data_IF_584326670398
#
_entry.id   IF_584326670398
#
_cell.length_a   1.000
_cell.length_b   1.000
_cell.length_c   1.000
_cell.angle_alpha   90.00
_cell.angle_beta   90.00
_cell.angle_gamma   90.00
#
_symmetry.space_group_name_H-M   'P 1'
#
loop_
_entity.id
_entity.type
_entity.pdbx_description
1 polymer ?
#
# COMPACT_ATOMS: atom_id res chain seq x y z
N UNK A 1 58.03 22.56 -39.98
CA UNK A 1 57.92 21.61 -39.18
C UNK A 1 56.18 22.05 -38.34
N UNK A 2 55.18 21.45 -39.07
CA UNK A 2 53.53 21.71 -38.80
C UNK A 2 53.34 20.76 -38.03
N UNK A 3 52.56 21.33 -36.65
CA UNK A 3 52.20 20.66 -35.19
C UNK A 3 50.84 20.46 -35.61
N UNK A 4 50.63 19.27 -35.53
CA UNK A 4 49.36 18.56 -35.60
C UNK A 4 48.84 18.40 -34.39
N UNK A 5 47.75 19.47 -34.02
CA UNK A 5 47.59 19.43 -32.75
C UNK A 5 45.82 18.28 -32.74
N UNK A 6 46.23 17.03 -32.07
CA UNK A 6 44.99 16.07 -32.08
C UNK A 6 43.91 16.59 -31.27
N UNK A 7 42.72 16.56 -31.37
CA UNK A 7 41.87 16.99 -30.58
C UNK A 7 40.93 16.16 -30.15
N UNK A 8 41.09 15.41 -29.14
CA UNK A 8 40.31 14.69 -28.72
C UNK A 8 39.11 14.65 -27.94
N UNK A 9 38.30 14.54 -28.79
CA UNK A 9 36.95 14.59 -27.88
C UNK A 9 36.12 13.71 -27.00
N UNK A 10 36.34 13.63 -26.53
CA UNK A 10 35.64 12.75 -24.87
C UNK A 10 34.34 12.66 -25.01
N UNK A 11 33.83 11.51 -26.00
CA UNK A 11 32.12 11.42 -25.76
C UNK A 11 31.92 11.24 -24.05
N UNK A 12 31.70 12.02 -23.40
CA UNK A 12 31.15 11.63 -22.33
C UNK A 12 28.93 11.02 -22.68
N UNK A 13 29.39 9.33 -23.10
CA UNK A 13 28.33 8.82 -23.38
C UNK A 13 27.31 9.07 -21.87
N UNK A 14 26.55 10.01 -21.64
CA UNK A 14 25.34 10.04 -20.36
C UNK A 14 24.38 9.25 -20.40
N UNK A 15 24.35 8.09 -20.33
CA UNK A 15 23.43 6.72 -19.99
C UNK A 15 22.15 7.44 -19.51
N UNK A 16 21.24 7.59 -20.18
CA UNK A 16 20.06 8.03 -19.54
C UNK A 16 19.40 6.74 -19.16
N UNK A 17 19.37 6.65 -17.85
CA UNK A 17 18.21 5.72 -16.99
C UNK A 17 17.24 6.03 -17.47
N UNK A 18 16.18 5.17 -17.90
CA UNK A 18 14.80 5.46 -17.89
C UNK A 18 14.46 5.19 -16.93
N UNK A 19 13.42 5.35 -16.01
CA UNK A 19 12.93 4.98 -15.06
C UNK A 19 11.74 4.00 -15.18
N UNK A 20 12.20 2.79 -14.58
CA UNK A 20 11.02 1.24 -14.90
C UNK A 20 10.12 1.30 -13.65
N UNK A 21 8.72 1.08 -14.21
CA UNK A 21 7.78 0.96 -12.80
C UNK A 21 7.01 -0.92 -13.40
N UNK A 22 6.97 -1.17 -11.84
CA UNK A 22 6.47 -2.46 -12.10
C UNK A 22 4.66 -2.75 -11.34
N UNK A 23 3.80 -3.31 -11.83
CA UNK A 23 2.20 -2.75 -11.59
C UNK A 23 1.52 -1.67 -12.72
N UNK A 24 -0.10 -1.61 -12.41
CA UNK A 24 -0.57 -1.22 -13.80
C UNK A 24 -1.16 0.38 -13.55
N UNK A 25 -1.21 1.31 -14.41
CA UNK A 25 -1.56 2.38 -14.01
C UNK A 25 -3.09 2.70 -14.00
N UNK A 26 -3.44 1.86 -12.70
CA UNK A 26 -5.25 1.92 -12.81
C UNK A 26 -5.17 2.28 -11.25
N UNK A 27 -6.90 2.49 -11.17
CA UNK A 27 -6.97 3.52 -9.64
C UNK A 27 -6.76 1.73 -8.67
N UNK A 28 -6.55 1.89 -7.57
CA UNK A 28 -6.57 1.29 -6.39
C UNK A 28 -5.12 0.44 -6.79
N UNK A 29 -3.89 1.07 -7.55
CA UNK A 29 -2.85 -0.29 -7.88
C UNK A 29 -1.81 -0.05 -7.02
N UNK A 30 -0.84 -0.33 -6.53
CA UNK A 30 0.48 -0.32 -5.74
C UNK A 30 1.22 -0.67 -6.84
N UNK A 31 2.38 0.64 -7.41
CA UNK A 31 3.55 0.87 -8.08
C UNK A 31 4.78 0.89 -7.57
N UNK A 32 5.61 -0.18 -7.78
CA UNK A 32 6.90 -0.11 -7.44
C UNK A 32 7.76 0.27 -8.33
N UNK A 33 8.28 1.53 -8.35
CA UNK A 33 9.35 2.43 -9.58
C UNK A 33 10.66 1.89 -8.89
N UNK A 34 12.02 1.81 -9.79
CA UNK A 34 13.14 1.91 -10.15
C UNK A 34 13.96 3.05 -10.73
N UNK A 35 15.01 3.82 -10.09
CA UNK A 35 15.54 4.93 -10.85
C UNK A 35 16.91 4.46 -10.49
N UNK A 36 17.78 5.59 -10.72
CA UNK A 36 18.97 5.52 -10.44
C UNK A 36 19.02 5.74 -9.13
N UNK A 37 20.49 5.37 -8.19
CA UNK A 37 20.81 5.70 -6.73
C UNK A 37 20.71 7.16 -6.50
N UNK A 38 20.26 7.81 -5.79
CA UNK A 38 20.29 9.16 -5.38
C UNK A 38 19.48 10.18 -5.88
N UNK A 39 18.72 9.87 -6.68
CA UNK A 39 17.80 10.32 -7.58
C UNK A 39 16.58 11.25 -6.56
N UNK A 40 16.36 11.74 -7.03
CA UNK A 40 15.30 12.70 -6.02
C UNK A 40 13.73 12.63 -6.92
N UNK A 41 12.78 11.49 -6.02
CA UNK A 41 11.55 11.34 -6.94
C UNK A 41 10.52 12.35 -5.92
N UNK A 42 9.45 12.44 -7.15
CA UNK A 42 8.11 13.30 -6.70
C UNK A 42 7.16 12.51 -7.44
N UNK A 43 5.99 12.23 -7.05
CA UNK A 43 4.73 11.99 -6.74
C UNK A 43 3.84 12.68 -7.24
N UNK A 44 3.19 13.28 -8.16
CA UNK A 44 2.64 14.69 -7.84
C UNK A 44 3.19 15.52 -7.40
N UNK A 45 3.10 16.20 -6.26
CA UNK A 45 3.76 17.31 -6.09
C UNK A 45 4.56 16.72 -4.31
N UNK A 46 4.74 15.48 -4.30
CA UNK A 46 4.79 14.86 -2.63
C UNK A 46 6.17 13.65 -3.14
N UNK A 47 7.16 14.65 -2.47
CA UNK A 47 8.59 14.00 -2.28
C UNK A 47 8.34 12.19 -1.66
N UNK A 48 8.87 11.53 -2.76
CA UNK A 48 8.90 10.20 -1.94
C UNK A 48 10.43 9.43 -1.65
N UNK A 49 10.18 8.94 -0.82
CA UNK A 49 11.41 7.82 -0.31
C UNK A 49 12.39 6.76 -1.56
N UNK A 50 13.84 7.04 -1.78
CA UNK A 50 14.26 6.27 -2.62
C UNK A 50 15.44 4.83 -2.18
N UNK A 51 15.04 4.08 -1.97
CA UNK A 51 16.63 3.53 -1.50
C UNK A 51 17.86 3.59 -1.99
N UNK A 52 18.58 2.94 -1.00
CA UNK A 52 20.14 3.08 -2.15
C UNK A 52 20.18 2.74 -3.41
N UNK A 53 19.15 1.19 -4.08
CA UNK A 53 19.87 0.75 -5.23
C UNK A 53 18.28 1.59 -5.86
N UNK A 54 17.82 2.77 -5.73
CA UNK A 54 16.90 3.73 -6.68
C UNK A 54 15.84 3.18 -6.50
N UNK A 55 14.82 1.99 -5.77
CA UNK A 55 13.60 1.83 -5.54
C UNK A 55 12.55 3.26 -4.50
N UNK A 56 11.89 2.98 -4.85
CA UNK A 56 10.35 3.78 -4.77
C UNK A 56 9.11 3.03 -5.01
N UNK A 57 8.43 3.30 -3.77
CA UNK A 57 6.90 2.68 -4.06
C UNK A 57 5.72 4.07 -4.09
N UNK A 58 4.83 3.89 -4.51
CA UNK A 58 3.55 4.35 -4.20
C UNK A 58 1.97 4.36 -4.99
N UNK A 59 0.93 4.18 -4.12
CA UNK A 59 -0.24 3.87 -4.42
C UNK A 59 -1.05 4.96 -5.28
N UNK A 60 -1.73 4.07 -6.13
CA UNK A 60 -3.03 5.16 -6.64
C UNK A 60 -4.32 4.86 -6.00
N UNK A 61 -4.96 6.36 -5.75
CA UNK A 61 -6.04 6.07 -4.77
C UNK A 61 -7.15 5.74 -5.65
N UNK A 62 -8.06 4.72 -5.01
CA UNK A 62 -9.53 4.16 -5.57
C UNK A 62 -9.92 5.19 -6.76
N UNK A 63 -10.58 6.21 -6.05
CA UNK A 63 -10.89 7.61 -6.95
C UNK A 63 -10.04 8.61 -7.59
N UNK A 64 -9.05 7.92 -8.00
CA UNK A 64 -8.27 9.28 -8.76
C UNK A 64 -8.95 9.30 -10.01
N UNK A 65 -8.83 10.68 -10.09
CA UNK A 65 -9.48 10.94 -11.33
C UNK A 65 -8.56 11.69 -12.37
N UNK A 66 -7.50 11.46 -12.31
CA UNK A 66 -6.44 12.94 -12.61
C UNK A 66 -5.51 11.65 -13.10
N UNK A 67 -4.06 11.67 -14.27
CA UNK A 67 -3.66 11.02 -14.36
C UNK A 67 -2.63 11.24 -13.40
N UNK A 68 -1.21 10.77 -13.39
CA UNK A 68 -0.20 11.23 -12.39
C UNK A 68 1.19 11.32 -13.02
N UNK A 69 1.75 12.54 -12.26
CA UNK A 69 2.85 12.87 -12.70
C UNK A 69 4.11 12.56 -11.43
N UNK A 70 4.96 11.79 -12.37
CA UNK A 70 6.20 11.59 -11.97
C UNK A 70 7.46 12.73 -11.94
N UNK A 71 7.92 13.11 -11.06
CA UNK A 71 9.12 13.86 -11.29
C UNK A 71 10.45 12.94 -10.77
N UNK A 72 11.08 13.16 -11.86
CA UNK A 72 12.76 12.24 -11.12
C UNK A 72 13.86 13.40 -11.71
N UNK A 73 14.61 14.17 -10.92
CA UNK A 73 15.25 14.42 -11.06
C UNK A 73 15.12 15.87 -11.71
N UNK A 74 14.09 16.39 -11.40
CA UNK A 74 12.91 17.26 -12.46
C UNK A 74 12.56 17.09 -13.73
N UNK A 75 12.80 15.64 -14.10
CA UNK A 75 11.92 15.05 -15.59
C UNK A 75 11.00 14.83 -14.99
N UNK A 76 9.52 15.22 -15.39
CA UNK A 76 8.52 14.76 -15.42
C UNK A 76 8.33 13.64 -16.60
N UNK A 77 7.42 12.87 -16.13
CA UNK A 77 6.89 11.59 -16.57
C UNK A 77 5.34 11.46 -16.44
N UNK A 78 4.43 11.81 -17.35
CA UNK A 78 2.71 11.81 -16.71
C UNK A 78 2.61 10.09 -17.65
N UNK A 79 2.00 9.51 -16.98
CA UNK A 79 0.93 8.56 -16.66
C UNK A 79 -0.24 8.32 -16.81
N UNK A 80 -0.89 7.87 -17.62
CA UNK A 80 -2.37 7.88 -17.97
C UNK A 80 -2.86 7.17 -16.61
N UNK A 81 -3.92 7.12 -15.77
CA UNK A 81 -4.75 5.97 -14.85
C UNK A 81 -5.67 5.66 -15.05
N UNK A 82 -5.73 4.47 -15.27
CA UNK A 82 -7.11 3.63 -15.72
C UNK A 82 -7.87 3.74 -15.03
N UNK A 83 -9.33 3.97 -15.61
CA UNK A 83 -10.72 3.52 -14.17
C UNK A 83 -10.43 2.05 -13.93
N UNK A 84 -10.73 2.01 -12.94
CA UNK A 84 -11.79 0.82 -13.20
C UNK A 84 -12.72 0.70 -12.35
N UNK A 85 -13.65 -0.91 -12.92
CA UNK A 85 -15.25 -0.58 -12.32
C UNK A 85 -14.88 -1.60 -11.37
N UNK A 86 -15.60 -0.75 -9.97
CA UNK A 86 -15.93 -1.41 -8.79
C UNK A 86 -17.30 -2.00 -8.24
N UNK A 87 -17.47 -2.86 -7.99
CA UNK A 87 -18.55 -3.43 -7.46
C UNK A 87 -19.42 -2.46 -6.08
N UNK A 88 -20.26 -2.16 -6.83
CA UNK A 88 -20.79 -1.11 -5.75
C UNK A 88 -22.62 -1.81 -5.69
N UNK A 89 -22.69 -2.37 -4.21
CA UNK A 89 -24.20 -3.16 -3.74
C UNK A 89 -25.05 -2.56 -3.05
N UNK A 90 -26.10 -2.18 -3.56
CA UNK A 90 -27.02 -1.17 -2.75
C UNK A 90 -28.07 -2.52 -1.84
N UNK A 91 -28.17 -1.78 -0.64
CA UNK A 91 -28.91 -2.46 0.39
C UNK A 91 -30.12 -1.38 1.49
N UNK A 92 -31.33 -1.58 0.83
CA UNK A 92 -32.29 -0.82 1.47
C UNK A 92 -33.17 -1.51 2.46
N UNK A 93 -33.66 -1.03 3.48
CA UNK A 93 -34.74 -1.36 4.21
C UNK A 93 -34.04 -2.03 5.13
N UNK A 94 -32.75 -1.32 5.62
CA UNK A 94 -32.24 -1.68 7.25
C UNK A 94 -32.99 -0.94 8.24
N UNK A 95 -32.39 -1.84 9.62
CA UNK A 95 -33.07 -0.88 10.78
C UNK A 95 -31.79 0.09 10.94
N UNK A 96 -31.91 1.62 11.31
CA UNK A 96 -30.95 2.49 11.98
C UNK A 96 -29.82 1.71 12.41
N UNK A 97 -30.02 1.10 13.65
CA UNK A 97 -28.49 0.18 13.92
C UNK A 97 -28.16 -0.24 13.15
N UNK A 98 -28.38 -0.96 12.45
CA UNK A 98 -27.67 -1.49 11.75
C UNK A 98 -26.22 -0.83 10.51
N UNK A 99 -26.97 0.33 10.44
CA UNK A 99 -26.86 1.16 9.62
C UNK A 99 -25.18 2.30 10.28
N UNK A 100 -25.53 2.64 11.56
CA UNK A 100 -24.86 3.76 12.62
C UNK A 100 -24.50 2.91 13.55
N UNK A 101 -23.29 2.81 14.07
CA UNK A 101 -22.91 2.28 15.45
C UNK A 101 -23.56 3.19 16.52
N UNK A 102 -23.76 2.10 17.70
CA UNK A 102 -23.72 3.35 18.85
C UNK A 102 -23.43 4.24 19.17
N UNK A 103 -23.85 5.48 20.02
CA UNK A 103 -23.16 6.58 20.60
C UNK A 103 -21.98 6.25 21.58
N UNK A 104 -22.65 5.35 22.61
CA UNK A 104 -21.56 4.30 23.47
C UNK A 104 -20.02 4.03 22.92
N UNK A 105 -20.21 3.62 21.82
CA UNK A 105 -18.56 3.20 21.04
C UNK A 105 -18.16 3.75 20.33
N UNK A 106 -18.49 5.57 20.29
CA UNK A 106 -17.78 6.56 18.96
C UNK A 106 -16.41 6.74 19.69
N UNK A 107 -16.22 6.85 21.05
CA UNK A 107 -14.86 7.31 21.95
C UNK A 107 -13.78 6.10 21.54
N UNK A 108 -14.44 4.65 21.68
CA UNK A 108 -13.73 3.45 21.21
C UNK A 108 -13.50 3.43 20.03
N UNK A 109 -14.01 3.53 18.94
CA UNK A 109 -13.67 3.66 17.59
C UNK A 109 -12.59 4.86 17.31
N UNK A 110 -12.95 5.73 17.85
CA UNK A 110 -11.67 7.09 17.46
C UNK A 110 -10.63 6.76 17.94
N UNK A 111 -10.70 6.36 19.28
CA UNK A 111 -9.30 5.77 19.97
C UNK A 111 -8.45 4.62 18.92
N UNK A 112 -9.00 3.39 18.43
CA UNK A 112 -8.76 2.29 17.58
C UNK A 112 -8.60 2.96 16.43
N UNK A 113 -9.10 3.63 16.01
CA UNK A 113 -8.50 4.35 14.52
C UNK A 113 -7.32 5.43 14.83
N UNK A 114 -7.26 6.21 15.60
CA UNK A 114 -6.33 6.49 15.97
C UNK A 114 -4.77 5.68 15.97
N UNK A 115 -4.76 4.94 16.83
CA UNK A 115 -4.01 3.02 17.12
C UNK A 115 -3.02 3.32 15.29
N UNK A 116 -4.68 2.66 14.95
CA UNK A 116 -4.50 2.04 13.52
C UNK A 116 -3.82 3.03 12.41
N UNK A 117 -4.31 4.43 12.70
CA UNK A 117 -3.63 5.43 11.41
C UNK A 117 -2.02 5.80 12.42
N UNK A 118 -1.83 5.76 13.25
CA UNK A 118 -0.39 5.73 13.81
C UNK A 118 0.86 4.88 13.45
N UNK A 119 0.59 3.42 13.57
CA UNK A 119 0.82 2.31 12.93
C UNK A 119 0.87 2.10 11.73
N UNK A 120 0.29 2.63 10.92
CA UNK A 120 0.72 2.98 9.45
C UNK A 120 1.18 3.80 9.04
N UNK A 121 1.41 5.06 9.98
CA UNK A 121 2.19 6.24 9.47
C UNK A 121 4.06 6.29 9.49
N UNK A 122 4.09 4.90 10.26
CA UNK A 122 5.32 4.40 10.08
C UNK A 122 5.95 4.67 9.00
N UNK A 123 7.59 5.25 8.65
CA UNK A 123 8.21 5.76 8.01
C UNK A 123 9.49 5.09 7.90
N UNK A 124 9.64 3.46 7.94
CA UNK A 124 11.20 3.21 8.58
C UNK A 124 12.02 3.52 7.43
N UNK A 125 13.57 2.85 7.45
CA UNK A 125 14.60 2.88 6.72
C UNK A 125 14.42 1.16 5.78
N UNK A 126 13.31 0.07 6.47
CA UNK A 126 13.03 -1.28 5.22
C UNK A 126 13.16 -0.71 4.03
N UNK A 127 13.42 -2.39 3.39
CA UNK A 127 13.16 -1.83 1.87
C UNK A 127 12.32 -3.43 1.70
N UNK A 128 11.97 -4.01 2.04
CA UNK A 128 10.84 -5.30 2.03
C UNK A 128 9.95 -5.05 1.20
N UNK A 129 9.60 -3.76 0.78
CA UNK A 129 8.58 -3.20 -0.09
C UNK A 129 8.79 -3.85 -1.66
N UNK A 130 10.45 -3.91 -1.91
CA UNK A 130 10.38 -4.03 -2.90
C UNK A 130 10.28 -5.66 -3.66
N UNK A 131 10.21 -6.68 -2.76
CA UNK A 131 10.26 -7.37 -2.81
C UNK A 131 8.96 -8.21 -3.19
N UNK A 132 8.72 -10.08 -3.66
CA UNK A 132 7.76 -10.03 -4.02
C UNK A 132 6.48 -10.57 -3.01
N UNK A 133 5.01 -10.41 -3.09
CA UNK A 133 4.44 -10.14 -1.76
C UNK A 133 4.15 -11.82 -1.93
N UNK A 134 4.24 -12.73 -0.86
CA UNK A 134 3.79 -13.84 -0.64
C UNK A 134 1.91 -14.05 -0.03
N UNK A 135 1.35 -14.94 -0.72
CA UNK A 135 -0.10 -15.00 -0.50
C UNK A 135 -0.44 -15.17 1.19
N UNK A 136 -0.74 -14.67 1.72
CA UNK A 136 -1.03 -14.61 2.94
C UNK A 136 -2.04 -16.08 3.78
N UNK A 137 -2.66 -16.50 3.06
CA UNK A 137 -3.30 -17.95 3.00
C UNK A 137 -3.38 -18.69 1.73
N UNK A 138 -2.98 -19.71 1.86
CA UNK A 138 -2.90 -20.60 0.31
C UNK A 138 -4.59 -21.33 0.39
N UNK A 139 -4.59 -21.71 -0.47
CA UNK A 139 -5.87 -21.98 -0.77
C UNK A 139 -7.38 -21.49 -1.03
N UNK A 140 -7.06 -20.09 -0.45
CA UNK A 140 -8.07 -19.65 0.43
C UNK A 140 -9.41 -19.34 -0.66
N UNK A 141 -10.67 -19.23 -0.89
CA UNK A 141 -11.14 -18.67 -1.61
C UNK A 141 -10.93 -16.70 -1.33
N UNK A 142 -11.43 -15.93 -2.71
CA UNK A 142 -11.64 -14.63 -2.22
C UNK A 142 -12.69 -14.45 -2.82
N UNK A 143 -13.33 -13.89 -1.19
CA UNK A 143 -14.53 -13.32 -1.35
C UNK A 143 -14.93 -11.72 -1.43
N UNK A 144 -13.98 -10.94 -1.22
CA UNK A 144 -14.05 -9.81 -1.38
C UNK A 144 -12.50 -8.90 -2.18
N UNK A 145 -13.21 -8.40 -3.11
CA UNK A 145 -11.94 -7.50 -3.67
C UNK A 145 -11.97 -5.89 -3.13
N UNK A 146 -10.87 -5.45 -3.70
CA UNK A 146 -10.59 -4.29 -2.99
C UNK A 146 -11.82 -3.43 -4.32
N UNK A 147 -11.79 -2.18 -3.28
CA UNK A 147 -12.34 -1.57 -4.22
C UNK A 147 -14.18 -1.31 -3.88
N UNK A 148 -15.06 -2.98 -3.50
CA UNK A 148 -16.38 -3.01 -3.43
C UNK A 148 -16.46 -1.46 -2.63
N UNK A 149 -17.99 -1.77 -2.66
CA UNK A 149 -18.37 -0.99 -1.65
C UNK A 149 -19.78 -0.72 -1.40
N UNK A 150 -20.41 -0.86 -0.28
CA UNK A 150 -21.86 -1.13 0.10
C UNK A 150 -22.85 0.32 0.05
N UNK A 151 -24.08 0.70 -0.10
CA UNK A 151 -24.30 1.91 0.00
C UNK A 151 -25.86 1.12 0.76
N UNK A 152 -25.97 1.51 2.35
CA UNK A 152 -27.13 0.96 3.48
C UNK A 152 -28.04 1.88 3.77
N UNK A 153 -29.18 2.08 3.21
CA UNK A 153 -29.85 2.98 3.05
C UNK A 153 -29.78 4.32 2.22
N UNK A 154 -28.96 4.23 1.23
CA UNK A 154 -28.75 5.00 0.92
C UNK A 154 -27.53 6.41 1.04
N UNK A 155 -27.00 5.63 2.25
CA UNK A 155 -25.62 5.60 3.00
C UNK A 155 -24.21 5.10 2.72
N UNK A 156 -23.76 5.83 1.76
CA UNK A 156 -22.08 5.06 1.40
C UNK A 156 -21.54 4.28 2.10
N UNK A 157 -20.80 3.68 2.44
CA UNK A 157 -20.05 3.02 3.30
C UNK A 157 -18.67 3.28 2.81
N UNK A 158 -17.89 3.21 3.92
CA UNK A 158 -16.40 3.04 3.18
C UNK A 158 -16.13 2.02 2.41
N UNK A 159 -15.12 2.69 1.08
CA UNK A 159 -14.58 0.99 0.15
C UNK A 159 -13.81 0.24 0.69
N UNK A 160 -14.26 -1.36 0.59
CA UNK A 160 -13.53 -2.57 0.82
C UNK A 160 -11.72 -2.06 0.13
N UNK A 161 -11.00 -1.97 1.05
CA UNK A 161 -9.66 -1.10 0.74
C UNK A 161 -8.44 -2.67 1.12
N UNK A 162 -9.46 -3.48 0.83
CA UNK A 162 -8.81 -4.76 0.55
C UNK A 162 -9.08 -6.11 -0.30
N UNK A 163 -8.42 -7.31 0.47
CA UNK A 163 -9.01 -8.93 -0.46
C UNK A 163 -9.30 -9.75 1.01
N UNK A 164 -10.18 -10.08 1.17
CA UNK A 164 -10.77 -11.15 1.44
C UNK A 164 -10.77 -12.54 1.40
N UNK A 165 -10.06 -13.33 2.36
CA UNK A 165 -9.25 -14.72 2.50
C UNK A 165 -10.74 -15.48 3.20
N UNK A 166 -11.46 -15.72 2.37
CA UNK A 166 -11.91 -17.07 3.30
C UNK A 166 -11.55 -18.23 3.19
N UNK A 167 -11.69 -18.79 4.71
CA UNK A 167 -10.83 -19.75 5.32
C UNK A 167 -11.21 -20.11 6.68
N UNK A 168 -11.37 -21.97 7.12
CA UNK A 168 -11.87 -21.89 8.20
C UNK A 168 -10.91 -21.57 8.88
N UNK A 169 -11.70 -21.32 10.72
CA UNK A 169 -11.29 -20.76 11.61
C UNK A 169 -9.47 -21.75 12.36
N UNK A 170 -8.93 -21.10 12.68
CA UNK A 170 -7.70 -22.08 12.50
C UNK A 170 -6.49 -21.85 11.73
N UNK A 171 -6.87 -21.86 10.57
CA UNK A 171 -6.20 -21.66 9.26
C UNK A 171 -5.03 -20.89 9.11
N UNK A 172 -3.48 -20.99 9.34
CA UNK A 172 -2.64 -19.98 9.62
C UNK A 172 -2.41 -18.92 8.26
N UNK A 173 -2.30 -17.46 8.71
CA UNK A 173 -1.89 -16.31 8.39
C UNK A 173 -0.60 -15.96 8.31
N UNK A 174 0.01 -16.12 6.72
CA UNK A 174 1.75 -15.78 6.70
C UNK A 174 1.87 -14.40 6.38
N UNK A 175 2.76 -13.72 6.59
CA UNK A 175 3.63 -12.95 7.08
C UNK A 175 3.68 -12.37 5.46
N UNK A 176 2.94 -11.04 4.77
CA UNK A 176 3.19 -11.30 3.10
C UNK A 176 4.57 -10.87 2.51
N UNK A 177 5.31 -10.46 3.64
CA UNK A 177 6.49 -9.67 3.44
C UNK A 177 7.25 -9.43 4.74
N UNK A 178 8.54 -9.63 4.56
CA UNK A 178 9.38 -9.70 5.86
C UNK A 178 8.70 -7.88 6.84
N UNK A 179 9.39 -7.91 7.91
CA UNK A 179 8.72 -6.50 8.36
C UNK A 179 8.65 -6.38 9.96
N UNK A 180 8.73 -5.39 9.72
CA UNK A 180 8.01 -4.81 11.86
C UNK A 180 6.82 -4.88 12.19
N UNK A 181 6.51 -5.31 13.04
CA UNK A 181 5.29 -5.19 13.55
C UNK A 181 4.88 -4.07 14.21
N UNK A 182 4.17 -3.15 13.99
CA UNK A 182 3.27 -1.76 14.18
C UNK A 182 2.01 -1.71 14.87
N UNK A 183 1.30 -2.35 14.85
CA UNK A 183 0.30 -2.79 15.97
C UNK A 183 -0.10 -4.55 15.71
N UNK A 184 -0.73 -5.14 17.16
CA UNK A 184 -0.99 -6.53 17.16
C UNK A 184 -1.93 -5.89 18.77
N UNK A 185 -3.48 -5.75 17.95
CA UNK A 185 -4.25 -5.97 18.76
C UNK A 185 -5.40 -6.91 18.98
N UNK A 186 -5.63 -7.49 19.41
CA UNK A 186 -6.99 -8.46 20.10
C UNK A 186 -8.50 -8.81 19.08
N UNK A 187 -8.50 -7.26 19.67
CA UNK A 187 -10.11 -6.90 19.33
C UNK A 187 -10.23 -5.48 19.74
N UNK A 188 -10.49 -5.10 18.18
CA UNK A 188 -10.70 -3.91 17.52
C UNK A 188 -12.69 -3.84 16.98
N UNK A 189 -13.54 -3.22 17.58
CA UNK A 189 -14.23 -3.19 17.23
C UNK A 189 -14.63 -3.17 16.03
N UNK A 190 -14.15 -2.75 15.04
CA UNK A 190 -14.33 -2.99 13.46
C UNK A 190 -13.66 -4.27 13.18
N UNK A 191 -12.34 -3.92 13.23
CA UNK A 191 -12.02 -5.19 12.35
C UNK A 191 -11.17 -6.25 13.74
N UNK A 192 -11.61 -6.18 14.67
CA UNK A 192 -11.22 -8.01 15.38
C UNK A 192 -9.96 -7.77 15.92
N UNK A 193 -9.52 -9.07 16.22
CA UNK A 193 -8.00 -8.89 15.96
C UNK A 193 -7.12 -8.74 14.55
N UNK A 194 -6.58 -7.52 15.09
CA UNK A 194 -5.65 -6.57 13.62
C UNK A 194 -4.35 -6.38 14.05
N UNK A 195 -3.27 -6.98 12.95
CA UNK A 195 -1.78 -7.12 12.71
C UNK A 195 -1.72 -5.97 12.08
N UNK A 196 -0.70 -5.30 12.53
CA UNK A 196 0.05 -4.47 11.15
C UNK A 196 1.38 -4.55 10.90
N UNK A 197 2.05 -4.87 9.74
CA UNK A 197 3.37 -4.75 9.54
C UNK A 197 4.14 -3.35 8.84
N UNK A 198 5.15 -2.67 9.19
CA UNK A 198 6.02 -1.64 8.51
C UNK A 198 6.88 -2.57 7.99
N UNK A 199 6.79 -2.38 6.34
CA UNK A 199 8.31 -2.70 5.51
C UNK A 199 9.17 -1.60 5.07
N UNK A 200 8.74 -0.21 5.43
CA UNK A 200 9.44 0.34 5.00
C UNK A 200 9.33 1.58 3.84
N UNK A 201 9.82 2.67 4.29
CA UNK A 201 9.45 4.02 3.09
C UNK A 201 7.90 4.18 3.06
N UNK A 202 6.77 3.78 4.18
CA UNK A 202 5.73 4.22 4.61
C UNK A 202 4.77 3.06 3.81
N UNK A 203 5.29 1.50 3.42
CA UNK A 203 4.87 0.67 3.15
C UNK A 203 4.52 -0.33 4.31
N UNK A 204 2.53 -0.50 4.52
CA UNK A 204 2.72 -1.55 5.59
C UNK A 204 1.43 -2.45 4.76
N UNK A 205 1.34 -3.35 5.42
CA UNK A 205 0.13 -4.68 5.36
C UNK A 205 -0.42 -4.27 6.82
N UNK A 206 -1.75 -4.62 6.89
CA UNK A 206 -3.06 -4.88 7.63
C UNK A 206 -3.50 -6.40 7.70
N UNK A 207 -3.57 -6.96 8.63
CA UNK A 207 -4.65 -8.00 8.28
C UNK A 207 -5.89 -7.52 9.58
N UNK A 208 -6.88 -7.85 9.33
CA UNK A 208 -7.89 -8.15 10.28
C UNK A 208 -8.67 -9.27 10.48
N UNK A 209 -9.35 -9.58 11.38
CA UNK A 209 -10.56 -10.38 11.64
C UNK A 209 -9.50 -11.62 12.24
N UNK A 210 -8.84 -11.30 12.89
CA UNK A 210 -8.25 -12.70 13.06
C UNK A 210 -8.34 -13.29 14.36
N UNK A 211 -8.53 -14.46 14.25
CA UNK A 211 -9.03 -15.34 15.86
C UNK A 211 -7.86 -15.18 16.78
N UNK A 212 -6.76 -15.56 16.61
CA UNK A 212 -5.61 -15.25 17.56
C UNK A 212 -4.63 -14.47 16.80
N UNK A 213 -3.47 -13.52 17.27
CA UNK A 213 -2.26 -13.22 16.87
C UNK A 213 -0.87 -13.70 17.96
N UNK A 214 0.17 -14.18 16.91
CA UNK A 214 1.25 -14.76 17.56
C UNK A 214 2.23 -13.96 17.79
N UNK A 215 2.37 -12.73 16.89
CA UNK A 215 3.22 -12.10 17.27
C UNK A 215 2.96 -11.03 18.32
N UNK A 216 3.42 -10.18 18.95
CA UNK A 216 4.08 -8.92 19.01
C UNK A 216 4.60 -7.78 18.53
N UNK A 217 3.86 -6.45 18.94
CA UNK A 217 4.00 -4.84 18.41
C UNK A 217 5.92 -4.59 18.52
N UNK A 218 6.56 -4.35 17.69
CA UNK A 218 8.11 -4.58 17.76
C UNK A 218 8.87 -5.37 17.10
N UNK A 219 8.31 -6.72 17.15
CA UNK A 219 8.82 -8.14 17.18
C UNK A 219 8.87 -7.40 15.58
N UNK A 220 10.35 -8.31 14.79
CA UNK A 220 10.22 -8.64 13.08
C UNK A 220 10.28 -9.93 13.04
N UNK A 221 9.49 -10.07 11.77
CA UNK A 221 9.05 -11.00 11.18
C UNK A 221 9.74 -11.03 9.80
N UNK A 222 9.71 -12.59 9.28
CA UNK A 222 10.31 -12.86 8.20
C UNK A 222 9.03 -13.06 6.79
N UNK A 223 9.21 -13.20 5.47
CA UNK A 223 8.12 -13.28 4.86
C UNK A 223 7.94 -14.82 4.97
N UNK A 224 6.83 -15.35 4.73
CA UNK A 224 6.21 -16.76 5.14
C UNK A 224 6.10 -16.97 6.48
N UNK A 225 6.29 -16.48 7.57
CA UNK A 225 6.53 -16.86 8.96
C UNK A 225 5.18 -17.25 9.42
#
# INVERSE_FOLDING_TARGET
MRILISIIILFIATSSFAATFKGKFIQGSFILGKTEPGSIVHIDKKKVRVTSEGFFAFGLGRDRKNDIVISINNKKIIKKVLKREYNIQRIDGLAKKKVTPPEEVYERIKRENKWIGEARAVDSELTFFKNKFYIPVENAIITGVYGSQRILNGIPKWPHYGLDFAADEGTEIKAMLSGTVTLAENDLFYTGGTLIFDHGHGVSTLYMHMNKILVKKGQKVKQGD
#
